data_IF_959840712866
#
_entry.id   IF_959840712866
#
_cell.length_a   1.000
_cell.length_b   1.000
_cell.length_c   1.000
_cell.angle_alpha   90.00
_cell.angle_beta   90.00
_cell.angle_gamma   90.00
#
_symmetry.space_group_name_H-M   'P 1'
#
loop_
_entity.id
_entity.type
_entity.pdbx_description
1 polymer ?
#
# COMPACT_ATOMS: atom_id res chain seq x y z
N UNK A 1 -40.54 -62.36 13.62
CA UNK A 1 -39.20 -62.27 13.71
C UNK A 1 -38.20 -62.27 12.55
N UNK A 2 -37.69 -60.85 12.53
CA UNK A 2 -36.89 -59.79 11.00
C UNK A 2 -35.29 -60.42 11.79
N UNK A 3 -34.29 -60.90 11.06
CA UNK A 3 -33.23 -61.49 11.32
C UNK A 3 -32.28 -60.08 11.31
N UNK A 4 -32.29 -58.82 10.59
CA UNK A 4 -31.29 -57.91 10.03
C UNK A 4 -31.12 -56.41 10.74
N UNK A 5 -31.64 -56.50 12.14
CA UNK A 5 -31.25 -55.55 13.18
C UNK A 5 -29.64 -55.84 14.01
N UNK A 6 -28.41 -56.03 12.93
CA UNK A 6 -27.15 -55.97 13.52
C UNK A 6 -27.17 -54.19 13.84
N UNK A 7 -27.15 -54.19 15.61
CA UNK A 7 -26.43 -52.99 16.37
C UNK A 7 -25.26 -52.81 15.46
N UNK A 8 -24.97 -51.69 14.93
CA UNK A 8 -24.52 -50.75 14.80
C UNK A 8 -23.68 -50.27 15.45
N UNK A 9 -22.82 -50.83 16.76
CA UNK A 9 -22.24 -49.98 17.22
C UNK A 9 -21.72 -48.66 17.07
N UNK A 10 -21.21 -47.61 17.93
CA UNK A 10 -21.04 -46.31 17.55
C UNK A 10 -19.35 -46.74 17.33
N UNK A 11 -19.00 -46.74 15.82
CA UNK A 11 -17.77 -46.42 15.72
C UNK A 11 -16.71 -45.95 17.02
N UNK A 12 -15.97 -45.73 17.71
CA UNK A 12 -15.15 -45.25 18.60
C UNK A 12 -14.72 -44.39 18.07
N UNK A 13 -14.94 -43.48 18.50
CA UNK A 13 -14.00 -41.89 17.93
C UNK A 13 -12.62 -42.18 17.52
N UNK A 14 -12.82 -41.55 16.61
CA UNK A 14 -11.46 -40.93 15.69
C UNK A 14 -10.61 -39.36 16.21
N UNK A 15 -10.05 -39.28 17.44
CA UNK A 15 -9.23 -38.66 18.13
C UNK A 15 -9.49 -37.16 17.15
N UNK A 16 -10.28 -36.15 17.49
CA UNK A 16 -10.56 -35.00 17.10
C UNK A 16 -9.63 -34.56 17.93
N UNK A 17 -8.61 -33.49 17.46
CA UNK A 17 -7.56 -32.48 18.32
C UNK A 17 -8.20 -31.32 18.25
N UNK A 18 -8.65 -30.87 19.50
CA UNK A 18 -9.67 -29.77 19.34
C UNK A 18 -9.45 -28.98 20.72
N UNK A 19 -8.70 -27.93 20.68
CA UNK A 19 -8.08 -27.12 22.14
C UNK A 19 -7.81 -25.33 21.62
N UNK A 20 -7.83 -24.96 22.16
CA UNK A 20 -6.70 -23.73 22.39
C UNK A 20 -5.68 -23.47 21.99
N UNK A 21 -5.15 -22.80 21.70
CA UNK A 21 -3.65 -22.26 21.16
C UNK A 21 -3.41 -21.42 22.17
N UNK A 22 -2.40 -21.83 22.94
CA UNK A 22 -1.60 -21.29 24.38
C UNK A 22 -0.86 -19.43 24.00
N UNK A 23 -0.84 -19.02 24.77
CA UNK A 23 -0.15 -17.81 24.75
C UNK A 23 1.30 -17.92 23.89
N UNK A 24 2.31 -18.65 24.47
CA UNK A 24 3.42 -19.11 23.69
C UNK A 24 3.55 -19.61 22.20
N UNK A 25 2.20 -20.78 22.14
CA UNK A 25 2.41 -20.82 20.76
C UNK A 25 1.92 -19.54 19.72
N UNK A 26 1.07 -18.75 19.77
CA UNK A 26 0.72 -17.91 19.82
C UNK A 26 1.48 -16.64 19.29
N UNK A 27 2.44 -16.30 20.60
CA UNK A 27 3.51 -15.66 20.29
C UNK A 27 4.46 -16.13 19.10
N UNK A 28 4.71 -17.41 19.25
CA UNK A 28 5.43 -18.22 17.80
C UNK A 28 4.98 -17.19 16.55
N UNK A 29 3.50 -17.90 16.40
CA UNK A 29 2.83 -17.72 15.44
C UNK A 29 3.01 -16.58 14.90
N UNK A 30 2.80 -15.78 15.85
CA UNK A 30 3.18 -13.91 16.31
C UNK A 30 4.72 -13.83 15.35
N UNK A 31 5.85 -14.23 15.67
CA UNK A 31 6.79 -14.28 15.11
C UNK A 31 6.96 -14.88 13.88
N UNK A 32 6.66 -15.77 13.38
CA UNK A 32 6.71 -16.23 11.95
C UNK A 32 5.50 -15.80 11.01
N UNK A 33 4.45 -15.01 11.67
CA UNK A 33 3.89 -14.27 10.64
C UNK A 33 4.68 -12.89 10.31
N UNK A 34 5.74 -12.45 10.89
CA UNK A 34 6.31 -10.90 11.03
C UNK A 34 7.68 -11.56 10.35
N UNK A 35 7.84 -12.72 10.40
CA UNK A 35 9.32 -12.83 9.48
C UNK A 35 9.63 -12.48 8.21
N UNK A 36 10.67 -12.66 8.27
CA UNK A 36 11.67 -12.30 6.39
C UNK A 36 10.78 -12.95 5.30
N UNK A 37 9.91 -13.17 5.75
CA UNK A 37 8.73 -14.13 4.24
C UNK A 37 9.10 -13.17 3.52
N UNK A 38 9.39 -13.67 2.12
CA UNK A 38 9.13 -13.08 0.86
C UNK A 38 8.48 -12.56 0.12
N UNK A 39 7.14 -13.91 0.08
CA UNK A 39 5.89 -13.24 -0.39
C UNK A 39 4.83 -14.03 0.71
N UNK A 40 3.40 -14.07 -0.02
CA UNK A 40 2.35 -14.37 0.56
C UNK A 40 2.30 -16.12 0.52
N UNK A 41 2.56 -16.56 -0.29
CA UNK A 41 2.79 -18.30 -0.09
C UNK A 41 3.60 -18.66 0.83
N UNK A 42 4.44 -18.20 1.17
CA UNK A 42 5.82 -18.57 2.41
C UNK A 42 5.55 -18.28 3.63
N UNK A 43 4.54 -16.99 3.41
CA UNK A 43 3.80 -16.59 5.10
C UNK A 43 2.57 -17.76 5.13
N UNK A 44 1.79 -17.90 4.22
CA UNK A 44 0.80 -19.22 4.36
C UNK A 44 1.29 -19.97 5.04
N UNK A 45 2.46 -20.52 4.05
CA UNK A 45 2.57 -21.62 4.29
C UNK A 45 3.68 -21.67 5.89
N UNK A 46 4.68 -21.23 6.20
CA UNK A 46 4.75 -20.54 7.58
C UNK A 46 3.76 -20.32 8.95
N UNK A 47 2.71 -19.83 8.62
CA UNK A 47 1.76 -20.02 9.44
C UNK A 47 1.00 -21.18 9.37
N UNK A 48 0.70 -21.72 8.40
CA UNK A 48 -0.09 -23.13 8.54
C UNK A 48 0.53 -24.17 9.46
N UNK A 49 2.26 -24.45 8.83
CA UNK A 49 3.50 -25.28 9.92
C UNK A 49 3.15 -24.86 11.46
N UNK A 50 3.27 -23.68 11.66
CA UNK A 50 3.01 -22.99 12.47
C UNK A 50 1.76 -23.73 13.64
N UNK A 51 0.82 -22.97 13.09
CA UNK A 51 -0.08 -23.80 13.57
C UNK A 51 -0.56 -25.24 13.71
N UNK A 52 -0.08 -25.67 13.18
CA UNK A 52 -0.25 -27.37 12.90
C UNK A 52 0.93 -28.24 13.90
N UNK A 53 1.89 -27.12 14.05
CA UNK A 53 3.44 -27.96 14.89
C UNK A 53 2.62 -27.60 16.23
N UNK A 54 1.90 -26.41 16.68
CA UNK A 54 1.43 -26.08 17.86
C UNK A 54 0.40 -27.11 18.37
N UNK A 55 -0.78 -27.74 17.64
CA UNK A 55 -1.69 -28.61 17.57
C UNK A 55 -0.73 -30.02 18.09
N UNK A 56 0.25 -29.97 17.38
CA UNK A 56 0.97 -31.65 17.81
C UNK A 56 1.90 -31.59 18.74
N UNK A 57 2.30 -30.41 19.18
CA UNK A 57 3.31 -30.65 20.00
C UNK A 57 3.18 -31.54 21.65
N UNK A 58 1.78 -31.52 21.85
CA UNK A 58 1.62 -32.41 22.62
C UNK A 58 1.53 -33.51 22.53
N UNK A 59 1.61 -34.55 20.88
CA UNK A 59 2.00 -35.38 20.94
C UNK A 59 3.67 -35.96 20.31
N UNK A 60 4.11 -34.88 20.48
CA UNK A 60 5.46 -34.77 20.36
C UNK A 60 5.89 -34.90 18.87
N UNK A 61 4.99 -34.45 17.76
CA UNK A 61 5.33 -34.60 16.68
C UNK A 61 5.51 -32.77 15.64
N UNK A 62 5.73 -32.71 14.83
CA UNK A 62 5.87 -31.26 14.40
C UNK A 62 4.86 -31.80 12.60
N UNK A 63 4.33 -30.58 11.68
CA UNK A 63 3.82 -30.46 10.54
C UNK A 63 4.57 -30.98 9.68
N UNK A 64 6.03 -30.93 9.39
CA UNK A 64 7.00 -31.11 8.38
C UNK A 64 6.94 -32.95 8.55
N UNK A 65 6.96 -33.72 9.53
CA UNK A 65 6.79 -35.06 10.30
C UNK A 65 5.50 -35.82 8.81
N UNK A 66 4.70 -35.15 8.42
CA UNK A 66 3.31 -35.35 7.68
C UNK A 66 3.23 -34.31 6.30
N UNK A 67 4.58 -34.13 6.12
CA UNK A 67 4.47 -33.59 5.04
C UNK A 67 3.91 -34.36 3.83
N UNK A 68 4.28 -35.46 3.65
CA UNK A 68 4.07 -36.78 2.46
C UNK A 68 3.39 -37.45 3.03
N UNK A 69 2.69 -37.08 4.57
CA UNK A 69 1.25 -38.46 5.11
C UNK A 69 -0.07 -37.95 4.32
N UNK A 70 0.06 -39.08 3.12
CA UNK A 70 -1.50 -38.96 2.65
C UNK A 70 -2.74 -38.79 3.53
N UNK A 71 -2.35 -39.41 4.93
CA UNK A 71 -3.48 -39.81 5.92
C UNK A 71 -3.89 -38.37 6.41
N UNK A 72 -3.05 -37.70 6.48
CA UNK A 72 -2.83 -36.06 7.38
C UNK A 72 -3.97 -35.36 6.82
N UNK A 73 -5.23 -36.01 7.97
CA UNK A 73 -6.13 -35.21 7.90
C UNK A 73 -6.59 -33.72 8.65
N UNK A 74 -6.42 -32.79 7.84
CA UNK A 74 -6.20 -31.31 8.71
C UNK A 74 -8.05 -31.62 9.36
N UNK A 75 -8.85 -31.83 8.84
CA UNK A 75 -10.74 -31.91 9.24
C UNK A 75 -10.24 -32.29 10.90
N UNK A 76 -9.71 -32.83 10.89
CA UNK A 76 -9.81 -33.88 12.87
C UNK A 76 -8.86 -32.72 13.89
N UNK A 77 -8.13 -31.61 13.25
CA UNK A 77 -7.71 -30.24 14.10
C UNK A 77 -9.05 -28.95 14.08
N UNK A 78 -8.79 -28.67 15.02
CA UNK A 78 -9.85 -27.61 15.14
C UNK A 78 -9.25 -26.78 16.54
N UNK A 79 -9.33 -25.13 16.52
CA UNK A 79 -9.00 -24.11 17.30
C UNK A 79 -10.54 -23.47 17.56
N UNK A 80 -10.58 -22.32 18.57
CA UNK A 80 -11.60 -21.71 18.74
C UNK A 80 -11.41 -20.15 17.68
N UNK A 81 -13.01 -20.68 17.29
CA UNK A 81 -13.15 -19.25 16.50
C UNK A 81 -12.59 -17.41 16.72
N UNK A 82 -12.34 -17.44 17.65
CA UNK A 82 -11.78 -15.88 18.20
C UNK A 82 -10.22 -16.31 17.85
N UNK A 83 -9.42 -17.09 17.84
CA UNK A 83 -8.17 -17.83 17.75
C UNK A 83 -8.05 -17.91 16.02
N UNK A 84 -8.71 -18.40 15.09
CA UNK A 84 -8.82 -18.42 14.11
C UNK A 84 -8.93 -17.47 12.85
N UNK A 85 -9.76 -16.31 13.54
CA UNK A 85 -10.19 -14.65 12.88
C UNK A 85 -9.29 -13.98 13.47
N UNK A 86 -8.31 -14.22 14.55
CA UNK A 86 -7.26 -13.29 15.04
C UNK A 86 -6.04 -13.55 14.39
N UNK A 87 -6.14 -15.23 13.76
CA UNK A 87 -4.87 -15.10 12.72
C UNK A 87 -4.83 -15.15 11.40
N UNK A 88 -6.12 -15.09 11.09
CA UNK A 88 -6.67 -14.69 9.77
C UNK A 88 -6.80 -13.46 8.81
N UNK A 89 -6.70 -12.35 10.28
CA UNK A 89 -6.90 -11.14 10.11
C UNK A 89 -5.66 -10.48 10.26
N UNK A 90 -4.59 -10.89 10.94
CA UNK A 90 -3.24 -10.45 11.51
C UNK A 90 -2.67 -11.03 9.76
N UNK A 91 -2.83 -12.38 9.32
CA UNK A 91 -2.23 -12.61 8.45
C UNK A 91 -2.16 -12.15 6.94
N UNK A 92 -3.89 -11.73 6.60
CA UNK A 92 -4.19 -11.00 5.68
C UNK A 92 -3.84 -9.82 5.51
N UNK A 93 -3.76 -8.58 6.64
CA UNK A 93 -3.04 -7.83 7.21
C UNK A 93 -1.70 -7.66 6.84
N UNK A 94 -1.00 -8.47 7.04
CA UNK A 94 0.24 -8.42 6.38
C UNK A 94 0.54 -8.98 4.95
N UNK A 95 -0.38 -9.74 4.41
CA UNK A 95 -0.80 -10.24 2.89
C UNK A 95 -0.80 -8.82 1.89
N UNK A 96 -1.73 -8.22 2.74
CA UNK A 96 -1.77 -6.63 2.20
C UNK A 96 -0.97 -6.32 1.66
N UNK A 97 0.11 -6.19 2.37
CA UNK A 97 1.75 -5.34 1.65
C UNK A 97 1.88 -6.02 0.46
N UNK A 98 1.70 -7.56 -0.29
CA UNK A 98 1.57 -7.67 -0.93
C UNK A 98 0.69 -7.55 -2.41
N UNK A 99 -0.34 -6.67 -1.93
CA UNK A 99 -1.61 -6.65 -2.54
C UNK A 99 -2.42 -8.03 -2.74
N UNK A 100 -2.09 -8.89 -2.27
CA UNK A 100 -2.53 -10.79 -1.92
C UNK A 100 -3.36 -10.82 -0.42
N UNK A 101 -4.29 -10.11 -0.52
CA UNK A 101 -4.90 -10.05 1.22
C UNK A 101 -5.75 -11.38 0.38
N UNK A 102 -6.43 -11.04 -0.05
CA UNK A 102 -8.03 -11.93 -0.65
C UNK A 102 -7.18 -12.93 -0.84
N UNK A 103 -6.58 -13.49 -1.82
CA UNK A 103 -5.61 -14.85 -2.49
C UNK A 103 -5.43 -15.64 -1.06
N UNK A 104 -4.36 -14.54 -0.08
CA UNK A 104 -4.18 -15.25 1.00
C UNK A 104 -5.27 -15.65 2.04
N UNK A 105 -6.23 -15.00 2.47
CA UNK A 105 -7.33 -15.51 3.20
C UNK A 105 -8.20 -16.58 2.55
N UNK A 106 -8.31 -16.41 1.25
CA UNK A 106 -8.78 -17.51 0.49
C UNK A 106 -7.93 -19.09 0.97
N UNK A 107 -6.61 -18.99 0.51
CA UNK A 107 -5.61 -20.20 1.01
C UNK A 107 -5.50 -20.72 2.62
N UNK A 108 -5.82 -19.40 3.36
CA UNK A 108 -5.62 -19.88 4.33
C UNK A 108 -7.20 -20.61 5.11
N UNK A 109 -8.15 -20.22 4.62
CA UNK A 109 -9.62 -20.76 4.58
C UNK A 109 -9.59 -22.02 4.56
N UNK A 110 -9.11 -22.40 3.36
CA UNK A 110 -8.52 -23.79 2.59
C UNK A 110 -7.71 -24.89 4.00
N UNK A 111 -6.74 -24.24 4.01
CA UNK A 111 -4.93 -24.92 4.76
C UNK A 111 -5.29 -24.69 6.26
N UNK A 112 -5.93 -23.90 6.60
CA UNK A 112 -6.20 -24.04 8.21
C UNK A 112 -6.69 -24.99 9.03
N UNK A 113 -6.39 -25.43 10.20
CA UNK A 113 -7.52 -26.51 10.86
C UNK A 113 -8.81 -25.39 11.22
N UNK A 114 -9.88 -26.63 10.93
CA UNK A 114 -11.37 -25.93 11.26
C UNK A 114 -11.42 -25.03 12.50
N UNK A 115 -12.64 -24.27 12.81
CA UNK A 115 -13.06 -24.00 13.73
C UNK A 115 -13.87 -24.43 14.75
N UNK A 116 -13.82 -23.97 16.00
CA UNK A 116 -15.40 -24.38 16.78
C UNK A 116 -15.50 -23.42 18.20
N UNK A 117 -17.09 -23.38 18.88
CA UNK A 117 -17.25 -22.26 19.19
C UNK A 117 -15.97 -21.99 20.67
N UNK A 118 -16.12 -20.32 20.99
CA UNK A 118 -15.32 -20.22 21.74
C UNK A 118 -15.33 -21.03 23.56
N UNK A 119 -14.52 -21.36 23.94
CA UNK A 119 -14.94 -21.82 25.32
C UNK A 119 -15.40 -20.76 26.17
N UNK A 120 -16.20 -20.97 27.13
CA UNK A 120 -16.58 -20.19 28.17
C UNK A 120 -15.71 -19.32 29.22
N UNK A 121 -14.09 -19.75 28.93
CA UNK A 121 -13.05 -19.55 29.67
C UNK A 121 -12.42 -18.48 28.47
N UNK A 122 -11.94 -16.99 28.66
CA UNK A 122 -11.26 -16.28 27.74
C UNK A 122 -9.99 -17.52 27.17
N UNK A 123 -10.30 -17.28 25.61
CA UNK A 123 -8.78 -17.89 25.13
C UNK A 123 -7.58 -16.81 24.90
N UNK A 124 -6.51 -17.08 25.23
CA UNK A 124 -5.62 -15.73 25.09
C UNK A 124 -6.00 -15.23 22.79
N UNK A 125 -5.61 -14.32 22.90
CA UNK A 125 -6.12 -13.65 21.44
C UNK A 125 -4.58 -13.25 20.73
N UNK A 126 -4.31 -13.82 19.49
CA UNK A 126 -2.97 -13.67 18.39
C UNK A 126 -3.24 -11.92 18.94
N UNK A 127 -2.21 -10.93 19.21
CA UNK A 127 -2.12 -9.75 19.41
C UNK A 127 -1.48 -8.92 17.92
N UNK A 128 -1.94 -8.62 17.75
CA UNK A 128 -1.58 -7.85 15.99
C UNK A 128 -0.16 -7.07 16.91
N UNK A 129 0.94 -7.11 16.44
CA UNK A 129 2.32 -6.09 16.58
C UNK A 129 1.70 -4.78 16.00
N UNK A 130 1.15 -4.00 17.29
CA UNK A 130 1.11 -2.76 16.70
C UNK A 130 2.32 -1.40 16.39
N UNK A 131 2.33 -1.11 15.18
CA UNK A 131 3.18 0.00 14.60
C UNK A 131 4.14 -0.61 13.60
N UNK A 132 4.10 -2.22 13.21
CA UNK A 132 4.43 -2.90 12.13
C UNK A 132 4.88 -2.34 10.63
N UNK A 133 3.61 -1.56 10.29
CA UNK A 133 3.37 -0.92 9.25
C UNK A 133 4.85 0.27 8.89
N UNK A 134 5.64 -0.39 8.43
CA UNK A 134 6.18 0.62 7.79
C UNK A 134 5.84 0.97 6.35
N UNK A 135 4.76 0.73 6.21
CA UNK A 135 4.13 0.90 4.72
C UNK A 135 2.99 1.70 4.59
N UNK A 136 3.48 2.63 3.74
CA UNK A 136 2.68 3.74 3.61
C UNK A 136 1.52 3.48 2.07
N UNK A 137 0.17 3.30 2.68
CA UNK A 137 -0.89 3.46 1.95
C UNK A 137 -1.19 4.38 1.45
N UNK A 138 -0.77 4.34 -0.22
CA UNK A 138 -1.04 5.17 -0.92
C UNK A 138 -1.39 4.75 -2.18
N UNK A 139 -3.16 4.94 -2.50
CA UNK A 139 -4.23 4.75 -3.03
C UNK A 139 -4.23 5.74 -4.96
N UNK A 140 -3.24 4.97 -5.75
CA UNK A 140 -4.03 6.02 -7.13
C UNK A 140 -4.55 5.72 -7.79
N UNK A 141 -5.87 7.01 -8.07
CA UNK A 141 -7.06 6.24 -9.42
C UNK A 141 -6.25 6.29 -10.86
N UNK A 142 -6.77 5.73 -11.54
CA UNK A 142 -6.11 5.65 -13.20
C UNK A 142 -6.14 6.69 -13.60
N UNK A 143 -7.08 7.69 -13.42
CA UNK A 143 -6.38 9.03 -14.40
C UNK A 143 -5.66 9.78 -13.57
N UNK A 144 -5.43 9.65 -12.57
CA UNK A 144 -4.17 10.31 -11.66
C UNK A 144 -2.83 9.51 -11.53
N UNK A 145 -2.95 8.36 -12.19
CA UNK A 145 -1.72 7.49 -12.89
C UNK A 145 -1.08 7.82 -14.56
N UNK A 146 -1.83 8.32 -15.05
CA UNK A 146 -1.55 9.30 -16.36
C UNK A 146 -1.32 10.49 -16.01
N UNK A 147 -1.62 11.82 -14.97
CA UNK A 147 -1.24 12.92 -14.35
C UNK A 147 -0.18 12.82 -14.58
N UNK A 148 0.51 11.31 -13.31
CA UNK A 148 1.82 11.32 -12.82
C UNK A 148 2.83 11.24 -14.12
N UNK A 149 2.06 10.25 -14.89
CA UNK A 149 2.82 10.06 -15.98
C UNK A 149 3.05 11.29 -16.86
N UNK A 150 2.09 12.13 -17.19
CA UNK A 150 2.31 13.52 -17.54
C UNK A 150 3.24 14.42 -16.62
N UNK A 151 3.48 14.33 -15.66
CA UNK A 151 4.35 15.19 -14.78
C UNK A 151 5.96 14.76 -15.51
N UNK A 152 5.98 13.31 -15.37
CA UNK A 152 6.91 12.60 -15.79
C UNK A 152 7.96 13.39 -17.16
N UNK A 153 6.41 12.92 -18.38
CA UNK A 153 6.86 13.34 -19.54
C UNK A 153 7.30 14.96 -19.88
N UNK A 154 6.79 15.80 -18.99
CA UNK A 154 6.74 17.12 -18.89
C UNK A 154 8.30 17.74 -18.70
N UNK A 155 9.16 16.91 -17.61
CA UNK A 155 10.42 16.86 -17.09
C UNK A 155 11.08 16.21 -18.07
N UNK A 156 11.01 15.10 -19.10
CA UNK A 156 11.63 15.01 -20.22
C UNK A 156 11.41 16.15 -21.40
N UNK A 157 10.45 16.87 -21.57
CA UNK A 157 10.50 17.78 -22.27
C UNK A 157 11.43 18.88 -21.96
N UNK A 158 11.37 19.34 -20.84
CA UNK A 158 12.39 20.20 -20.27
C UNK A 158 13.60 19.87 -20.57
N UNK A 159 13.91 18.55 -20.09
CA UNK A 159 15.24 18.63 -20.10
C UNK A 159 15.87 18.21 -22.15
N UNK A 160 14.94 18.06 -22.64
CA UNK A 160 15.33 18.31 -24.05
C UNK A 160 15.08 19.52 -24.30
N UNK A 161 14.05 20.52 -24.29
CA UNK A 161 14.17 22.10 -24.88
C UNK A 161 15.31 22.68 -24.01
N UNK A 162 15.36 22.78 -22.54
CA UNK A 162 16.03 23.50 -21.84
C UNK A 162 17.44 22.84 -21.60
N UNK A 163 18.04 21.47 -21.98
CA UNK A 163 19.21 21.01 -21.16
C UNK A 163 19.32 20.35 -19.62
N UNK A 164 19.58 19.45 -19.30
CA UNK A 164 19.20 18.86 -17.87
C UNK A 164 20.27 19.38 -17.20
N UNK A 165 21.40 20.18 -17.63
CA UNK A 165 21.80 21.06 -17.00
C UNK A 165 21.51 22.60 -16.50
N UNK A 166 19.94 22.66 -16.92
CA UNK A 166 19.35 23.99 -16.64
C UNK A 166 18.53 24.04 -15.60
N UNK A 167 18.71 25.28 -15.44
CA UNK A 167 17.82 25.81 -13.85
C UNK A 167 16.12 25.71 -14.08
N UNK A 168 15.88 25.51 -15.36
CA UNK A 168 14.51 25.08 -15.74
C UNK A 168 13.95 23.83 -15.27
N UNK A 169 14.81 23.03 -16.02
CA UNK A 169 14.69 21.28 -15.82
C UNK A 169 15.13 21.09 -14.00
N UNK A 170 15.98 21.59 -13.27
CA UNK A 170 16.72 20.93 -12.31
C UNK A 170 15.79 21.82 -11.13
N UNK A 171 14.81 22.75 -11.01
CA UNK A 171 14.20 23.40 -10.47
C UNK A 171 12.37 22.28 -10.07
N UNK A 172 12.37 22.06 -11.40
CA UNK A 172 11.39 21.28 -11.95
C UNK A 172 11.11 19.57 -11.21
N UNK A 173 12.35 19.14 -11.32
CA UNK A 173 12.82 17.90 -11.23
C UNK A 173 12.51 18.04 -9.69
N UNK A 174 13.78 18.68 -8.84
CA UNK A 174 13.82 18.89 -7.44
C UNK A 174 12.47 18.77 -6.82
N UNK A 175 11.72 20.16 -7.43
CA UNK A 175 10.41 20.22 -6.95
C UNK A 175 9.44 19.09 -7.22
N UNK A 176 9.49 18.28 -7.84
CA UNK A 176 8.70 16.83 -8.23
C UNK A 176 9.00 15.90 -7.30
N UNK A 177 10.44 15.94 -6.95
CA UNK A 177 10.97 15.08 -6.39
C UNK A 177 10.84 15.14 -4.94
N UNK A 178 10.46 16.13 -4.28
CA UNK A 178 10.38 16.80 -3.05
C UNK A 178 8.89 16.00 -2.71
N UNK A 179 7.67 16.63 -3.50
CA UNK A 179 6.49 16.08 -3.60
C UNK A 179 5.84 14.84 -3.43
N UNK A 180 6.56 14.02 -4.14
CA UNK A 180 6.75 12.54 -4.39
C UNK A 180 7.53 12.06 -3.09
N UNK A 181 8.62 12.74 -2.57
CA UNK A 181 9.31 12.17 -1.39
C UNK A 181 8.05 12.19 -0.20
N UNK A 182 7.20 13.18 -0.12
CA UNK A 182 5.67 13.71 0.61
C UNK A 182 5.28 12.85 0.82
N UNK A 183 5.04 12.55 -0.35
CA UNK A 183 3.77 11.69 -1.28
C UNK A 183 4.11 9.98 0.02
N UNK A 184 5.25 9.93 0.34
CA UNK A 184 5.64 8.11 0.32
C UNK A 184 6.45 8.54 2.08
N UNK A 185 6.55 9.58 2.49
CA UNK A 185 7.30 9.49 3.59
C UNK A 185 5.93 10.06 5.09
N UNK A 186 4.70 9.82 4.40
CA UNK A 186 3.97 9.86 5.62
C UNK A 186 3.90 9.33 7.05
N UNK A 187 3.42 9.37 7.73
CA UNK A 187 3.07 8.97 9.04
C UNK A 187 2.25 7.31 8.64
N UNK A 188 2.98 6.68 9.40
CA UNK A 188 2.09 5.10 8.67
C UNK A 188 0.42 5.19 9.47
N UNK A 189 -0.13 4.44 8.78
CA UNK A 189 -1.34 4.61 9.13
C UNK A 189 -2.42 5.60 8.23
N UNK A 190 -1.50 6.89 7.87
CA UNK A 190 -2.33 8.01 6.77
C UNK A 190 -2.55 7.15 5.57
N UNK A 191 -4.15 6.71 5.35
CA UNK A 191 -4.35 6.59 4.10
C UNK A 191 -4.39 7.74 2.93
N UNK A 192 -3.90 7.80 1.96
CA UNK A 192 -4.15 8.96 0.91
C UNK A 192 -4.65 7.94 -0.47
N UNK A 193 -5.62 9.13 -1.04
CA UNK A 193 -5.91 8.95 -2.29
C UNK A 193 -5.37 9.83 -3.06
N UNK A 194 -4.68 9.62 -4.66
CA UNK A 194 -4.61 10.63 -5.53
C UNK A 194 -5.86 10.41 -6.58
N UNK A 195 -5.90 11.88 -6.88
CA UNK A 195 -6.77 12.15 -8.10
C UNK A 195 -6.42 13.31 -9.12
N UNK A 196 -6.56 13.35 -10.20
CA UNK A 196 -6.33 14.30 -11.33
C UNK A 196 -6.97 15.72 -10.85
N UNK A 197 -5.93 16.83 -10.91
CA UNK A 197 -6.51 17.95 -10.39
C UNK A 197 -5.99 18.60 -11.95
N UNK A 198 -5.58 18.33 -12.91
CA UNK A 198 -5.15 18.69 -13.89
C UNK A 198 -4.12 17.76 -14.48
N UNK A 199 -3.65 18.34 -16.10
CA UNK A 199 -3.07 17.94 -16.85
C UNK A 199 -1.64 17.40 -16.63
N UNK A 200 -0.98 18.19 -15.04
CA UNK A 200 -0.10 18.37 -14.28
C UNK A 200 0.02 18.38 -13.04
N UNK A 201 -1.15 18.66 -12.66
CA UNK A 201 -1.54 18.75 -11.16
C UNK A 201 -2.11 17.54 -10.60
N UNK A 202 -1.92 17.34 -9.25
CA UNK A 202 -2.93 16.37 -8.23
C UNK A 202 -3.49 16.92 -6.93
N UNK A 203 -4.49 15.94 -6.99
CA UNK A 203 -5.46 16.46 -5.72
C UNK A 203 -5.23 14.91 -4.62
N UNK A 204 -5.05 15.36 -3.49
CA UNK A 204 -4.55 14.59 -2.88
C UNK A 204 -5.89 14.54 -1.48
N UNK A 205 -6.34 13.18 -1.39
CA UNK A 205 -7.74 13.31 0.14
C UNK A 205 -6.51 12.31 0.92
N UNK A 206 -6.69 12.74 2.20
CA UNK A 206 -6.49 11.74 3.45
C UNK A 206 -7.41 11.30 4.48
N UNK A 207 -7.81 10.20 4.88
CA UNK A 207 -8.91 9.93 6.18
C UNK A 207 -9.75 10.91 7.04
N UNK A 208 -8.10 11.42 7.05
CA UNK A 208 -9.00 12.32 8.03
C UNK A 208 -9.01 13.79 8.26
N UNK A 209 -9.91 13.44 6.70
CA UNK A 209 -10.33 15.48 6.57
C UNK A 209 -9.43 16.04 5.58
N UNK A 210 -8.11 15.76 5.80
CA UNK A 210 -7.28 16.61 5.15
C UNK A 210 -7.14 16.42 3.47
N UNK A 211 -7.10 17.61 2.64
CA UNK A 211 -6.94 17.97 1.17
C UNK A 211 -6.06 18.54 0.80
N UNK A 212 -4.95 18.45 0.01
CA UNK A 212 -4.01 19.26 -0.38
C UNK A 212 -3.70 19.27 -2.42
N UNK A 213 -4.05 20.16 -2.72
CA UNK A 213 -3.28 19.72 -3.86
C UNK A 213 -1.49 19.95 -4.38
N UNK A 214 -1.41 18.98 -5.40
CA UNK A 214 0.27 19.46 -5.88
C UNK A 214 0.17 19.44 -6.94
N UNK A 215 0.30 21.34 -7.26
CA UNK A 215 -0.24 22.20 -8.47
C UNK A 215 1.14 22.34 -8.57
N UNK A 216 0.93 22.13 -10.37
CA UNK A 216 2.01 22.88 -11.22
C UNK A 216 1.51 24.11 -11.33
N UNK A 217 3.03 25.02 -11.16
CA UNK A 217 3.27 26.80 -10.84
C UNK A 217 3.58 27.30 -12.39
N UNK A 218 2.96 27.44 -13.17
CA UNK A 218 4.08 27.65 -14.96
C UNK A 218 5.00 29.28 -14.43
N UNK A 219 6.00 29.52 -14.67
CA UNK A 219 6.87 30.03 -14.54
C UNK A 219 6.48 31.65 -15.80
N UNK A 220 6.10 32.65 -15.44
CA UNK A 220 5.95 33.56 -16.20
C UNK A 220 6.84 34.46 -17.03
N UNK A 221 7.28 34.32 -18.27
CA UNK A 221 7.49 34.96 -19.32
C UNK A 221 8.35 36.67 -19.16
N UNK A 222 9.35 36.86 -19.05
CA UNK A 222 9.62 37.97 -18.85
C UNK A 222 10.04 38.66 -20.00
N UNK A 223 9.76 39.93 -20.31
CA UNK A 223 10.84 40.56 -21.51
C UNK A 223 12.34 40.89 -21.19
N UNK A 224 13.13 40.19 -21.71
CA UNK A 224 14.79 40.10 -21.38
C UNK A 224 15.22 41.96 -22.10
N UNK A 225 14.66 42.60 -22.85
CA UNK A 225 14.89 43.75 -22.94
C UNK A 225 15.11 45.04 -21.56
N UNK A 226 16.60 45.30 -21.80
CA UNK A 226 16.90 46.29 -20.48
C UNK A 226 16.35 46.90 -20.49
N UNK A 227 15.17 47.38 -18.79
CA UNK A 227 14.39 48.43 -18.68
C UNK A 227 13.12 48.07 -19.18
N UNK A 228 12.62 46.96 -19.75
CA UNK A 228 11.40 46.75 -19.88
C UNK A 228 10.84 45.40 -18.63
N UNK A 229 10.06 45.99 -17.92
CA UNK A 229 9.11 45.05 -17.18
C UNK A 229 7.90 44.55 -17.37
N UNK A 230 7.71 44.05 -18.75
CA UNK A 230 6.78 43.34 -19.09
C UNK A 230 6.89 41.94 -18.70
N UNK A 231 5.44 41.21 -17.99
CA UNK A 231 5.60 40.03 -18.10
C UNK A 231 4.25 39.28 -18.74
N UNK A 232 4.10 37.95 -19.44
CA UNK A 232 3.14 36.81 -19.81
C UNK A 232 3.16 35.72 -19.57
N UNK A 233 1.53 35.52 -18.46
CA UNK A 233 1.50 34.38 -18.21
C UNK A 233 1.17 33.41 -19.22
N UNK A 234 1.80 32.06 -19.54
CA UNK A 234 1.34 30.67 -20.62
C UNK A 234 1.16 31.20 -22.37
N UNK A 235 1.51 32.42 -22.50
CA UNK A 235 1.41 33.09 -24.19
C UNK A 235 -0.06 34.57 -24.13
N UNK A 236 -0.79 34.48 -22.98
CA UNK A 236 -0.81 35.88 -22.46
C UNK A 236 -0.69 37.31 -23.84
N UNK A 237 -1.50 37.89 -23.28
CA UNK A 237 -0.82 39.36 -23.60
C UNK A 237 0.02 39.89 -22.72
N UNK A 238 1.35 40.55 -22.92
CA UNK A 238 2.24 41.77 -22.01
C UNK A 238 1.67 42.44 -21.04
N UNK A 239 1.80 42.48 -20.18
CA UNK A 239 1.40 43.09 -18.83
C UNK A 239 2.44 44.01 -17.92
N UNK A 240 2.19 45.00 -17.12
CA UNK A 240 3.35 45.19 -16.54
C UNK A 240 3.17 44.20 -15.23
N UNK A 241 4.62 44.24 -14.84
CA UNK A 241 4.73 43.06 -13.74
C UNK A 241 4.60 43.74 -12.73
N UNK A 242 4.35 44.78 -12.03
CA UNK A 242 3.81 45.78 -11.34
C UNK A 242 2.60 47.22 -11.87
N UNK A 243 1.96 47.61 -11.10
CA UNK A 243 1.22 48.75 -11.12
C UNK A 243 1.96 49.85 -12.01
N UNK A 244 3.34 50.23 -11.32
CA UNK A 244 4.31 51.20 -11.48
C UNK A 244 5.56 50.60 -13.15
N UNK A 245 5.25 49.22 -13.35
CA UNK A 245 6.15 48.59 -13.89
C UNK A 245 6.16 49.65 -14.91
N UNK A 246 8.04 50.43 -15.72
CA UNK A 246 8.25 50.19 -17.01
C UNK A 246 7.97 49.47 -17.99
N UNK A 247 6.98 49.63 -19.20
CA UNK A 247 6.71 48.67 -20.08
C UNK A 247 7.09 49.49 -21.22
N UNK A 248 7.92 49.11 -22.29
CA UNK A 248 8.75 49.79 -23.06
C UNK A 248 7.58 49.55 -24.72
N UNK A 249 7.00 50.13 -25.12
CA UNK A 249 6.53 49.59 -27.07
C UNK A 249 7.48 49.22 -27.59
N UNK A 250 8.14 48.36 -27.65
CA UNK A 250 8.88 47.01 -28.65
C UNK A 250 8.50 46.02 -29.01
N UNK A 251 9.12 44.87 -29.93
CA UNK A 251 8.78 43.91 -29.90
C UNK A 251 9.64 42.83 -28.83
N UNK A 252 8.42 42.79 -28.29
CA UNK A 252 8.99 41.95 -26.41
C UNK A 252 9.85 40.32 -27.27
N UNK A 253 11.04 40.43 -26.11
CA UNK A 253 11.82 38.99 -26.16
C UNK A 253 11.51 38.07 -24.89
N UNK A 254 11.27 37.09 -24.90
CA UNK A 254 10.43 36.15 -23.53
C UNK A 254 11.84 35.49 -23.49
N UNK A 255 11.73 35.52 -21.86
CA UNK A 255 13.28 34.77 -20.85
C UNK A 255 13.11 33.46 -21.74
N UNK A 256 11.71 32.71 -22.50
CA UNK A 256 12.34 31.57 -22.61
C UNK A 256 11.27 31.25 -23.75
N UNK A 257 10.90 30.37 -24.63
CA UNK A 257 10.35 30.06 -26.25
C UNK A 257 8.90 30.01 -25.79
N UNK A 258 8.00 30.23 -26.29
CA UNK A 258 6.95 30.21 -26.19
C UNK A 258 6.18 29.07 -27.04
N UNK A 259 7.02 28.59 -27.69
CA UNK A 259 6.79 27.16 -28.58
C UNK A 259 7.00 26.28 -27.52
N UNK A 260 8.14 25.79 -27.02
CA UNK A 260 9.05 25.17 -25.93
C UNK A 260 7.75 24.68 -24.66
N UNK A 261 8.28 23.44 -23.66
CA UNK A 261 7.60 23.20 -22.55
C UNK A 261 7.96 24.56 -21.57
N UNK A 262 6.65 25.14 -21.13
CA UNK A 262 6.10 25.80 -20.16
C UNK A 262 7.19 25.41 -19.14
N UNK A 263 8.06 26.27 -18.57
CA UNK A 263 9.17 26.11 -17.21
C UNK A 263 8.08 26.36 -16.12
N UNK A 264 8.24 25.24 -14.82
CA UNK A 264 7.43 25.66 -13.09
C UNK A 264 8.16 24.96 -12.54
N UNK A 265 7.34 24.66 -11.53
CA UNK A 265 7.38 23.92 -10.14
C UNK A 265 6.11 23.26 -9.90
N UNK A 266 6.60 22.18 -9.14
CA UNK A 266 4.99 21.81 -8.40
C UNK A 266 5.05 22.10 -7.14
N UNK A 267 4.03 22.66 -6.05
CA UNK A 267 4.01 22.98 -4.47
C UNK A 267 2.92 22.71 -4.11
N UNK A 268 2.89 22.42 -3.02
CA UNK A 268 1.74 21.70 -2.48
C UNK A 268 1.01 23.18 -1.81
N UNK A 269 -0.46 22.98 -2.11
CA UNK A 269 -1.64 24.07 -1.63
C UNK A 269 -2.76 23.74 -1.01
N UNK A 270 -3.17 24.01 0.41
CA UNK A 270 -4.28 23.21 1.00
C UNK A 270 -5.43 23.59 -0.02
#
# INVERSE_FOLDING_TARGET
MNPWFTATTPTQDVSTVRRPLTSAELDTLRRQIHSDAAGPQELVTAVVTAVFDALLTDQGRTYRDHQDDALFDRSRYAIPVSQWTAIVTTVTDRAYTWGAATSTGMNLAALLPGSYDDPAVPTPLLQPIGGSSHLVRLDISREATATVASCQQHLIELADAYGTGSDHYRNAAASWSLQLTALISAPPGVHRVLHPDGPLSLYVSTDDAGHYGIVFEPLARHCTVAGCYAVTAAGGQWQPSCPDAVVIDHEHQPSHPADGPQPGRWTTRP
#
